data_IF_148053053363
#
_entry.id   IF_148053053363
#
_cell.length_a   1.000
_cell.length_b   1.000
_cell.length_c   1.000
_cell.angle_alpha   90.00
_cell.angle_beta   90.00
_cell.angle_gamma   90.00
#
_symmetry.space_group_name_H-M   'P 1'
#
loop_
_entity.id
_entity.type
_entity.pdbx_description
1 polymer ?
#
# COMPACT_ATOMS: atom_id res chain seq x y z
N UNK A 1 17.86 -0.21 19.60
CA UNK A 1 18.48 0.36 20.57
C UNK A 1 18.18 -0.90 22.05
N UNK A 2 19.38 -1.59 21.82
CA UNK A 2 19.60 -2.49 23.44
C UNK A 2 19.95 -1.55 24.43
N UNK A 3 19.30 -2.35 25.59
CA UNK A 3 19.62 -1.64 27.06
C UNK A 3 21.10 -1.69 27.46
N UNK A 4 21.77 -1.09 28.03
CA UNK A 4 22.98 -1.03 28.82
C UNK A 4 23.24 -2.56 29.24
N UNK A 5 22.38 -3.30 29.31
CA UNK A 5 22.73 -5.00 29.69
C UNK A 5 21.98 -6.00 28.30
N UNK A 6 22.30 -5.22 27.33
CA UNK A 6 22.36 -6.06 25.83
C UNK A 6 21.14 -6.45 26.10
N UNK A 7 20.12 -6.47 26.58
CA UNK A 7 18.58 -6.67 26.47
C UNK A 7 18.05 -5.93 24.92
N UNK A 8 17.24 -6.97 24.14
CA UNK A 8 16.60 -6.49 23.33
C UNK A 8 15.10 -6.31 23.61
N UNK A 9 14.75 -4.43 22.94
CA UNK A 9 13.58 -3.57 23.46
C UNK A 9 12.95 -3.68 22.18
N UNK A 10 11.75 -4.68 22.59
CA UNK A 10 10.60 -4.38 21.71
C UNK A 10 9.61 -3.33 22.66
N UNK A 11 9.43 -2.31 21.43
CA UNK A 11 8.50 -1.12 22.05
C UNK A 11 7.33 -1.17 20.97
N UNK A 12 6.20 -1.38 21.13
CA UNK A 12 5.04 -1.06 20.35
C UNK A 12 4.59 0.30 20.14
N UNK A 13 5.15 0.84 18.69
CA UNK A 13 4.73 2.10 18.43
C UNK A 13 3.90 1.98 17.42
N UNK A 14 2.74 3.13 17.08
CA UNK A 14 1.46 3.24 16.16
C UNK A 14 1.96 4.46 14.98
N UNK A 15 1.70 3.79 14.05
CA UNK A 15 2.21 4.86 12.92
C UNK A 15 1.50 4.83 12.02
N UNK A 16 1.59 5.99 11.44
CA UNK A 16 0.15 6.60 10.10
C UNK A 16 1.00 5.97 9.09
N UNK A 17 -0.25 5.00 8.21
CA UNK A 17 -0.03 4.84 7.30
C UNK A 17 1.20 5.62 6.50
N UNK A 18 0.56 6.71 6.16
CA UNK A 18 1.31 7.33 5.13
C UNK A 18 2.96 7.50 5.51
N UNK A 19 2.98 8.08 7.20
CA UNK A 19 4.65 7.76 7.52
C UNK A 19 5.02 6.45 7.24
N UNK A 20 4.40 5.45 7.37
CA UNK A 20 5.00 4.30 7.05
C UNK A 20 5.37 4.11 5.55
N UNK A 21 4.50 4.50 4.67
CA UNK A 21 4.60 4.86 3.05
C UNK A 21 5.90 5.43 2.95
N UNK A 22 6.06 6.41 3.60
CA UNK A 22 7.41 7.43 3.23
C UNK A 22 8.37 6.71 3.32
N UNK A 23 8.72 6.16 4.87
CA UNK A 23 10.01 5.92 4.98
C UNK A 23 10.03 4.56 4.39
N UNK A 24 8.97 3.64 3.74
CA UNK A 24 9.98 2.94 2.60
C UNK A 24 10.16 3.47 1.27
N UNK A 25 9.71 4.78 1.33
CA UNK A 25 9.64 5.15 -0.02
C UNK A 25 10.84 5.92 -0.46
N UNK A 26 11.86 6.14 0.81
CA UNK A 26 12.70 6.88 0.97
C UNK A 26 13.64 5.69 1.62
N UNK A 27 14.05 4.63 1.47
CA UNK A 27 14.71 3.94 1.89
C UNK A 27 15.37 3.54 3.08
N UNK A 28 13.83 4.15 3.99
CA UNK A 28 14.48 4.08 5.32
C UNK A 28 13.86 3.26 5.88
N UNK A 29 12.88 2.27 5.61
CA UNK A 29 12.61 1.03 5.67
C UNK A 29 12.60 -0.21 4.48
N UNK A 30 13.54 -0.77 4.74
CA UNK A 30 13.81 -2.30 3.90
C UNK A 30 13.21 -3.15 4.06
N UNK A 31 13.33 -4.28 3.17
CA UNK A 31 12.96 -5.57 3.30
C UNK A 31 14.61 -6.51 2.88
N UNK A 32 14.91 -7.27 4.51
CA UNK A 32 16.03 -7.96 3.98
C UNK A 32 16.29 -8.97 2.66
N UNK A 33 17.48 -9.53 1.98
CA UNK A 33 17.65 -10.51 1.09
C UNK A 33 16.75 -11.88 1.15
N UNK A 34 17.11 -12.16 2.98
CA UNK A 34 17.07 -13.06 3.09
C UNK A 34 15.47 -13.59 3.75
N UNK A 35 14.42 -12.69 3.52
CA UNK A 35 12.77 -12.57 3.30
C UNK A 35 12.59 -13.52 2.47
N UNK A 36 11.49 -13.95 2.59
CA UNK A 36 10.78 -15.17 1.74
C UNK A 36 10.57 -13.96 0.94
N UNK A 37 10.35 -14.56 -0.74
CA UNK A 37 9.51 -13.92 -2.13
C UNK A 37 8.16 -13.37 -1.62
N UNK A 38 7.80 -12.55 -2.19
CA UNK A 38 6.32 -12.20 -2.23
C UNK A 38 5.53 -13.44 -2.84
N UNK A 39 4.32 -13.93 -1.74
CA UNK A 39 3.55 -15.05 -2.52
C UNK A 39 2.28 -14.89 -2.31
N UNK A 40 1.87 -13.60 -1.63
CA UNK A 40 0.30 -13.26 -1.39
C UNK A 40 -0.34 -13.35 -3.43
N UNK A 41 -1.70 -13.78 -3.43
CA UNK A 41 -2.65 -13.91 -4.26
C UNK A 41 -3.43 -12.91 -4.16
N UNK A 42 -3.95 -12.35 -5.81
CA UNK A 42 -4.61 -11.02 -5.57
C UNK A 42 -5.85 -10.96 -4.54
N UNK A 43 -6.31 -12.19 -4.06
CA UNK A 43 -7.77 -12.24 -3.10
C UNK A 43 -6.78 -11.76 -1.89
N UNK A 44 -5.84 -12.03 -1.39
CA UNK A 44 -5.05 -11.84 -0.22
C UNK A 44 -4.95 -10.50 0.08
N UNK A 45 -4.63 -9.59 -1.32
CA UNK A 45 -4.32 -7.98 -1.02
C UNK A 45 -5.75 -7.53 -1.30
N UNK A 46 -7.09 -7.61 -2.11
CA UNK A 46 -7.83 -7.16 -1.59
C UNK A 46 -8.87 -7.25 -0.30
N UNK A 47 -8.91 -8.55 0.26
CA UNK A 47 -8.79 -8.94 1.36
C UNK A 47 -8.56 -8.19 2.97
N UNK A 48 -6.83 -7.46 2.17
CA UNK A 48 -5.96 -6.74 3.22
C UNK A 48 -7.09 -5.33 3.07
N UNK A 49 -7.25 -4.91 2.22
CA UNK A 49 -8.06 -3.62 2.03
C UNK A 49 -9.20 -3.64 2.71
N UNK A 50 -10.20 -4.77 2.40
CA UNK A 50 -11.81 -5.19 2.62
C UNK A 50 -11.48 -4.99 4.41
N UNK A 51 -9.94 -5.48 4.84
CA UNK A 51 -9.78 -5.54 6.07
C UNK A 51 -9.79 -4.44 7.12
N UNK A 52 -9.53 -3.27 6.17
CA UNK A 52 -8.91 -2.08 6.90
C UNK A 52 -10.08 -0.85 6.49
N UNK A 53 -10.55 -1.09 5.66
CA UNK A 53 -11.91 -0.23 5.13
C UNK A 53 -13.25 -1.17 6.78
N UNK A 54 -13.08 -1.91 6.98
CA UNK A 54 -14.23 -2.50 7.58
C UNK A 54 -13.66 -2.20 9.23
N UNK A 55 -12.08 -1.60 9.14
CA UNK A 55 -11.69 -1.45 10.70
C UNK A 55 -11.55 -3.06 11.48
N UNK A 56 -11.52 -3.71 11.16
CA UNK A 56 -10.71 -4.87 11.37
C UNK A 56 -9.35 -4.88 11.52
N UNK A 57 -8.74 -5.36 12.42
CA UNK A 57 -6.75 -5.22 13.05
C UNK A 57 -6.24 -6.25 11.95
N UNK A 58 -5.92 -5.69 11.14
CA UNK A 58 -4.53 -6.04 9.95
C UNK A 58 -3.14 -6.81 10.86
N UNK A 59 -3.02 -7.17 11.65
CA UNK A 59 -1.77 -7.35 12.64
C UNK A 59 -0.97 -6.28 12.49
N UNK A 60 0.37 -6.76 13.38
CA UNK A 60 1.48 -5.67 13.30
C UNK A 60 2.37 -6.05 12.61
N UNK A 61 3.54 -4.75 12.24
CA UNK A 61 4.68 -5.20 11.60
C UNK A 61 5.86 -5.37 13.07
N UNK A 62 6.99 -6.10 12.52
CA UNK A 62 7.91 -6.14 13.68
C UNK A 62 9.16 -5.24 12.61
N UNK A 63 9.85 -4.72 13.47
CA UNK A 63 11.04 -3.80 12.27
C UNK A 63 12.12 -3.86 13.31
N UNK A 64 13.28 -4.25 13.21
CA UNK A 64 14.61 -4.17 13.22
C UNK A 64 15.64 -2.76 12.93
N UNK A 65 16.67 -2.51 13.65
CA UNK A 65 17.11 -1.41 13.53
C UNK A 65 18.51 -2.22 14.24
N UNK A 66 19.27 -2.47 12.89
CA UNK A 66 20.54 -2.99 13.66
C UNK A 66 21.78 -2.03 13.67
N UNK A 67 22.66 -1.98 13.91
CA UNK A 67 23.77 -1.82 14.22
C UNK A 67 24.69 -1.21 12.99
N UNK A 68 24.81 -2.41 12.27
CA UNK A 68 25.33 -2.75 10.82
C UNK A 68 24.49 -3.09 9.79
N UNK A 69 24.49 -2.64 8.62
CA UNK A 69 23.61 -2.60 7.23
C UNK A 69 23.93 -4.45 6.37
N UNK A 70 22.52 -4.42 6.82
CA UNK A 70 21.88 -5.70 5.87
C UNK A 70 21.80 -5.72 4.32
N UNK A 71 22.28 -6.53 3.72
CA UNK A 71 21.57 -6.79 2.08
C UNK A 71 20.12 -6.55 1.80
N UNK A 72 19.35 -5.99 1.35
CA UNK A 72 17.36 -5.81 1.11
C UNK A 72 17.41 -5.60 -0.12
N UNK A 73 16.33 -6.13 -0.41
CA UNK A 73 15.69 -5.81 -1.68
C UNK A 73 15.62 -4.10 -2.27
N UNK A 74 15.72 -4.36 -3.73
CA UNK A 74 15.95 -3.06 -4.07
C UNK A 74 15.18 -2.49 -4.97
N UNK A 75 13.69 -3.42 -4.79
CA UNK A 75 11.96 -2.96 -4.80
C UNK A 75 11.67 -3.63 -3.85
N UNK A 76 10.00 -2.98 -3.63
CA UNK A 76 9.04 -3.39 -2.79
C UNK A 76 7.89 -3.06 -3.63
N UNK A 77 6.97 -4.44 -3.69
CA UNK A 77 5.77 -3.91 -4.71
C UNK A 77 5.58 -3.31 -5.60
N UNK A 78 6.79 -3.76 -6.66
CA UNK A 78 6.87 -3.19 -7.92
C UNK A 78 7.68 -1.97 -8.18
N UNK A 79 8.25 -1.76 -7.10
CA UNK A 79 8.42 -0.04 -7.72
C UNK A 79 10.32 -0.12 -6.39
N UNK A 80 10.86 0.62 -7.49
CA UNK A 80 12.11 0.60 -6.72
C UNK A 80 12.52 1.47 -5.67
N UNK A 81 13.80 1.16 -4.63
CA UNK A 81 13.80 1.29 -3.38
C UNK A 81 15.34 2.10 -3.45
N UNK A 82 14.91 3.83 -3.33
CA UNK A 82 16.51 4.21 -3.32
C UNK A 82 17.29 4.26 -2.43
N UNK A 83 18.57 4.00 -2.02
CA UNK A 83 19.47 3.82 -1.34
C UNK A 83 19.38 4.01 0.10
N UNK A 84 19.30 3.92 1.00
CA UNK A 84 19.26 4.70 2.37
C UNK A 84 19.49 5.88 2.43
N UNK A 85 19.01 6.34 3.12
CA UNK A 85 19.38 8.01 3.69
C UNK A 85 20.06 7.88 4.13
N UNK A 86 21.46 8.91 3.83
CA UNK A 86 22.94 8.87 4.61
C UNK A 86 22.69 9.92 5.91
N UNK A 87 23.27 8.61 6.94
CA UNK A 87 23.34 8.97 8.78
C UNK A 87 22.46 8.90 9.34
N UNK A 88 21.20 7.75 9.27
CA UNK A 88 19.74 7.80 9.25
C UNK A 88 20.15 6.27 9.63
N UNK A 89 19.47 5.92 10.84
CA UNK A 89 19.27 4.66 11.19
C UNK A 89 18.53 3.68 10.24
N UNK A 90 18.74 2.46 9.52
CA UNK A 90 18.16 1.64 8.75
C UNK A 90 17.57 0.71 9.15
N UNK A 91 16.26 0.61 9.24
CA UNK A 91 15.05 -0.26 9.93
C UNK A 91 14.20 -1.63 8.64
N UNK A 92 14.65 -2.42 9.13
CA UNK A 92 14.19 -3.73 8.21
C UNK A 92 12.89 -4.03 8.65
N UNK A 93 12.11 -5.06 7.76
CA UNK A 93 10.90 -5.32 8.20
C UNK A 93 11.34 -6.92 8.48
N UNK A 94 10.94 -7.56 9.93
CA UNK A 94 11.25 -9.16 9.99
C UNK A 94 9.92 -9.95 9.85
N UNK A 95 8.44 -8.99 9.87
CA UNK A 95 7.60 -9.72 9.58
C UNK A 95 6.48 -8.89 9.05
N UNK A 96 5.81 -9.45 8.65
CA UNK A 96 4.55 -8.54 7.53
C UNK A 96 4.88 -7.87 6.51
N UNK A 97 6.14 -8.37 5.75
CA UNK A 97 6.44 -8.14 4.56
C UNK A 97 5.43 -7.91 3.09
N UNK A 98 4.77 -8.81 3.39
CA UNK A 98 3.30 -9.22 2.18
C UNK A 98 2.08 -7.97 2.42
N UNK A 99 1.84 -7.53 3.98
CA UNK A 99 1.04 -6.66 3.75
C UNK A 99 1.91 -4.80 3.41
N UNK A 100 2.91 -4.51 3.90
CA UNK A 100 3.73 -3.60 3.94
C UNK A 100 3.30 -3.99 2.53
N UNK A 101 4.63 -4.88 1.24
CA UNK A 101 4.65 -4.19 -0.01
C UNK A 101 3.10 -4.51 -0.77
N UNK A 102 2.07 -5.12 -0.19
CA UNK A 102 0.52 -4.90 -0.84
C UNK A 102 0.33 -3.53 -0.58
N UNK A 103 -0.07 -2.69 0.77
CA UNK A 103 0.00 -1.40 0.86
C UNK A 103 1.02 -0.36 -0.10
N UNK A 104 2.29 -0.60 0.02
CA UNK A 104 2.95 -0.06 -0.59
C UNK A 104 3.16 0.36 -1.93
N UNK A 105 3.20 -0.92 -2.95
CA UNK A 105 2.59 -0.90 -4.64
C UNK A 105 1.26 -0.48 -4.64
N UNK A 106 -0.02 -0.82 -3.99
CA UNK A 106 -0.97 -0.47 -4.03
C UNK A 106 -1.12 1.23 -4.38
N UNK A 107 -0.52 1.99 -2.94
CA UNK A 107 -1.06 3.58 -2.87
C UNK A 107 0.24 4.02 -2.85
N UNK A 108 1.74 3.70 -3.21
CA UNK A 108 2.95 4.76 -4.20
C UNK A 108 3.03 4.59 -5.22
N UNK A 109 1.85 3.33 -6.21
CA UNK A 109 2.57 2.86 -7.87
C UNK A 109 2.37 4.04 -8.76
N UNK A 110 3.67 4.28 -9.37
CA UNK A 110 3.78 5.48 -10.15
C UNK A 110 2.15 5.46 -11.51
N UNK A 111 1.73 6.50 -11.57
CA UNK A 111 0.88 6.55 -13.12
C UNK A 111 1.23 5.75 -14.02
N UNK A 112 3.08 5.79 -14.27
CA UNK A 112 3.33 4.84 -15.36
C UNK A 112 2.99 3.32 -15.54
N UNK A 113 3.29 3.04 -14.40
CA UNK A 113 3.09 1.80 -13.89
C UNK A 113 1.51 0.77 -14.36
N UNK A 114 1.22 1.94 -14.36
CA UNK A 114 -0.29 0.90 -15.13
C UNK A 114 -0.07 0.56 -16.85
N UNK A 115 0.67 0.93 -17.31
CA UNK A 115 1.21 0.62 -19.01
C UNK A 115 1.83 -1.22 -18.45
N UNK A 116 2.35 -1.32 -17.60
CA UNK A 116 3.17 -2.62 -17.25
C UNK A 116 2.01 -3.76 -17.12
N UNK A 117 2.01 -4.89 -18.32
CA UNK A 117 1.20 -6.13 -18.24
C UNK A 117 1.63 -6.91 -16.32
N UNK A 118 3.15 -6.39 -16.53
CA UNK A 118 3.65 -7.80 -15.09
C UNK A 118 3.30 -6.58 -14.09
N UNK A 119 2.60 -5.00 -13.96
CA UNK A 119 2.45 -4.87 -12.92
C UNK A 119 1.04 -5.25 -11.83
N UNK A 120 -0.08 -6.06 -12.79
CA UNK A 120 -1.51 -5.49 -13.04
C UNK A 120 -1.92 -5.90 -11.77
N UNK A 121 -1.15 -6.79 -10.55
CA UNK A 121 -1.76 -7.23 -9.64
C UNK A 121 -1.58 -6.47 -8.25
N UNK A 122 -0.53 -4.81 -8.48
CA UNK A 122 -0.55 -3.55 -7.77
C UNK A 122 -1.54 -3.20 -8.05
N UNK A 123 -2.60 -2.97 -9.05
CA UNK A 123 -3.37 -2.34 -9.56
C UNK A 123 -4.80 -2.27 -9.13
N UNK A 124 -4.89 -2.06 -7.74
CA UNK A 124 -6.13 -2.72 -7.32
C UNK A 124 -7.12 -1.07 -6.80
N UNK A 125 -8.51 -1.31 -7.37
CA UNK A 125 -9.30 -0.16 -7.50
C UNK A 125 -10.31 -0.55 -6.10
N UNK A 126 -10.52 0.51 -5.39
CA UNK A 126 -11.95 0.26 -4.54
C UNK A 126 -13.25 0.44 -5.90
N UNK A 127 -14.30 -0.25 -5.56
CA UNK A 127 -15.13 -0.41 -6.72
C UNK A 127 -16.37 0.74 -6.18
N UNK A 128 -16.77 1.97 -6.24
CA UNK A 128 -18.10 2.52 -6.05
C UNK A 128 -19.52 1.93 -6.31
N UNK A 129 -20.50 2.17 -5.52
CA UNK A 129 -22.07 1.81 -6.18
C UNK A 129 -22.12 0.58 -5.70
N UNK A 130 -21.53 0.11 -4.99
CA UNK A 130 -21.59 -1.08 -4.40
C UNK A 130 -22.17 -1.33 -2.66
N UNK A 131 -22.97 -0.02 -2.33
CA UNK A 131 -23.07 -0.16 -0.90
C UNK A 131 -24.06 -1.41 -0.19
N UNK A 132 -24.73 -1.87 -0.90
CA UNK A 132 -25.89 -3.51 -1.21
C UNK A 132 -25.46 -4.06 -1.85
N UNK A 133 -24.19 -4.22 -1.65
CA UNK A 133 -24.23 -5.86 -2.83
C UNK A 133 -23.09 -6.33 -2.06
N UNK A 134 -22.67 -7.79 -2.17
CA UNK A 134 -22.48 -8.40 -1.55
C UNK A 134 -20.95 -9.22 -2.27
N UNK A 135 -21.24 -8.26 -2.49
CA UNK A 135 -19.47 -8.38 -4.68
C UNK A 135 -18.33 -7.46 -3.24
N UNK A 136 -17.16 -8.31 -3.98
CA UNK A 136 -15.83 -7.87 -3.48
C UNK A 136 -16.01 -6.09 -4.02
N UNK A 137 -15.29 -5.27 -2.81
CA UNK A 137 -15.19 -3.89 -2.30
C UNK A 137 -13.91 -3.25 -3.18
N UNK A 138 -13.19 -4.57 -3.60
CA UNK A 138 -11.84 -4.11 -3.84
C UNK A 138 -11.67 -5.11 -5.44
N UNK A 139 -11.03 -4.22 -6.64
CA UNK A 139 -10.46 -5.57 -7.89
C UNK A 139 -9.74 -5.05 -7.83
N UNK A 140 -8.60 -6.23 -9.08
CA UNK A 140 -7.69 -5.83 -9.69
C UNK A 140 -8.26 -5.70 -10.81
N UNK A 141 -7.55 -4.76 -11.82
CA UNK A 141 -7.78 -4.05 -13.19
C UNK A 141 -6.81 -5.34 -13.97
N UNK A 142 -6.72 -6.07 -14.80
CA UNK A 142 -6.04 -6.98 -15.35
C UNK A 142 -5.98 -5.52 -16.86
N UNK A 143 -4.84 -6.62 -18.12
CA UNK A 143 -4.40 -5.81 -18.80
C UNK A 143 -6.22 -4.85 -19.51
N UNK A 144 -6.95 -4.76 -18.98
CA UNK A 144 -8.04 -3.82 -19.39
C UNK A 144 -8.58 -2.83 -18.68
N UNK A 145 -8.76 -1.63 -19.14
CA UNK A 145 -9.16 -0.61 -18.56
C UNK A 145 -9.99 -0.29 -17.35
N UNK A 146 -9.77 -0.23 -16.38
CA UNK A 146 -10.68 -0.01 -15.13
C UNK A 146 -12.18 0.51 -15.71
N UNK A 147 -13.04 0.13 -15.36
CA UNK A 147 -14.40 1.39 -15.37
C UNK A 147 -14.21 2.79 -14.31
N UNK A 148 -14.55 3.62 -14.92
CA UNK A 148 -14.22 4.68 -13.83
C UNK A 148 -15.02 5.15 -12.99
N UNK A 149 -15.71 4.09 -12.51
CA UNK A 149 -16.43 4.50 -11.11
C UNK A 149 -15.63 3.53 -10.29
N UNK A 150 -14.70 3.00 -10.96
CA UNK A 150 -13.57 2.25 -10.05
C UNK A 150 -12.38 3.41 -9.50
N UNK A 151 -12.70 3.65 -7.95
CA UNK A 151 -11.56 4.28 -7.32
C UNK A 151 -9.91 3.86 -7.45
N UNK A 152 -9.28 4.31 -8.29
CA UNK A 152 -7.67 3.29 -8.19
C UNK A 152 -7.29 4.53 -6.97
N UNK A 153 -6.29 2.46 -5.93
CA UNK A 153 -6.36 2.92 -4.80
C UNK A 153 -4.58 3.97 -4.43
N UNK A 154 -3.94 4.22 -5.39
CA UNK A 154 -2.77 4.89 -5.60
C UNK A 154 -3.38 6.50 -6.05
N UNK A 155 -4.36 6.96 -6.14
CA UNK A 155 -5.02 8.09 -6.00
C UNK A 155 -5.33 8.14 -4.38
N UNK A 156 -5.37 7.76 -3.61
CA UNK A 156 -6.18 7.72 -2.44
C UNK A 156 -5.68 8.77 -1.32
N UNK A 157 -3.88 8.47 -1.60
CA UNK A 157 -2.83 9.27 -0.83
C UNK A 157 -2.63 10.28 -1.54
N UNK A 158 -3.07 10.60 -2.84
CA UNK A 158 -2.58 12.24 -3.40
C UNK A 158 -3.46 13.20 -3.85
N UNK A 159 -3.60 13.93 -2.90
CA UNK A 159 -4.56 15.11 -3.05
C UNK A 159 -5.10 15.38 -4.16
N UNK A 160 -3.66 15.71 -4.98
CA UNK A 160 -4.08 15.92 -7.16
C UNK A 160 -4.76 14.78 -7.91
N UNK A 161 -4.19 13.76 -7.20
CA UNK A 161 -4.75 12.45 -7.82
C UNK A 161 -6.39 12.41 -7.88
N UNK A 162 -6.69 12.18 -6.44
CA UNK A 162 -7.77 12.20 -5.97
C UNK A 162 -9.12 12.97 -6.38
N UNK A 163 -8.28 14.33 -6.29
CA UNK A 163 -8.94 15.53 -6.42
C UNK A 163 -9.61 15.48 -8.33
N UNK A 164 -8.50 14.91 -9.36
CA UNK A 164 -8.62 14.28 -10.54
C UNK A 164 -9.73 13.38 -10.36
N UNK A 165 -9.54 12.38 -10.12
CA UNK A 165 -10.52 11.11 -9.96
C UNK A 165 -12.06 11.91 -9.67
N UNK A 166 -12.19 12.46 -8.55
CA UNK A 166 -13.75 13.51 -8.30
C UNK A 166 -13.97 14.15 -9.71
N UNK A 167 -13.05 14.68 -10.04
CA UNK A 167 -13.71 15.28 -11.35
C UNK A 167 -14.10 13.91 -12.71
N UNK A 168 -13.50 12.91 -13.06
CA UNK A 168 -14.05 11.88 -13.51
C UNK A 168 -15.69 11.39 -13.39
N UNK A 169 -15.62 10.84 -11.48
CA UNK A 169 -16.55 11.22 -11.25
C UNK A 169 -17.83 12.03 -11.76
N UNK A 170 -17.61 13.27 -11.27
CA UNK A 170 -18.55 14.94 -12.17
C UNK A 170 -18.45 14.62 -13.62
N UNK A 171 -17.92 13.76 -14.69
CA UNK A 171 -18.21 13.74 -16.05
C UNK A 171 -18.74 12.60 -16.05
N UNK A 172 -18.99 11.82 -15.31
CA UNK A 172 -20.04 10.14 -15.44
C UNK A 172 -21.39 10.24 -14.90
N UNK A 173 -21.63 11.26 -14.12
CA UNK A 173 -22.64 10.47 -12.87
C UNK A 173 -23.49 12.08 -12.54
N UNK A 174 -24.58 12.37 -12.14
CA UNK A 174 -25.28 13.46 -11.96
C UNK A 174 -26.23 13.16 -10.51
N UNK A 175 -26.66 14.43 -9.89
CA UNK A 175 -28.01 14.27 -8.93
C UNK A 175 -27.29 13.11 -7.44
N UNK A 176 -28.39 12.52 -7.30
CA UNK A 176 -28.04 11.23 -5.86
C UNK A 176 -27.18 10.33 -6.60
N UNK A 177 -26.76 9.88 -7.85
CA UNK A 177 -26.26 8.50 -8.12
C UNK A 177 -24.27 9.56 -8.09
N UNK A 178 -24.27 10.82 -8.03
CA UNK A 178 -22.71 11.66 -7.77
C UNK A 178 -22.64 11.81 -6.50
N UNK A 179 -23.43 11.94 -5.80
CA UNK A 179 -23.33 11.97 -4.10
C UNK A 179 -23.06 10.79 -3.40
N UNK A 180 -23.85 9.60 -3.70
CA UNK A 180 -23.54 8.61 -3.80
C UNK A 180 -22.00 7.92 -3.56
N UNK A 181 -21.62 7.88 -5.12
CA UNK A 181 -20.38 7.50 -5.36
C UNK A 181 -19.44 8.69 -5.00
N UNK A 182 -19.41 9.86 -4.49
CA UNK A 182 -18.47 10.60 -3.72
C UNK A 182 -18.55 10.38 -2.16
N UNK A 183 -19.62 10.07 -1.81
CA UNK A 183 -19.68 9.33 -0.48
C UNK A 183 -19.02 8.24 -0.06
N UNK A 184 -18.92 7.49 -1.38
CA UNK A 184 -18.06 6.09 -0.72
C UNK A 184 -16.45 6.69 -1.45
N UNK A 185 -16.08 7.31 -1.73
CA UNK A 185 -14.99 7.67 -2.47
C UNK A 185 -13.79 8.33 -1.17
#
# INVERSE_FOLDING_TARGET
MPDRDGKLRSVPERWELEALIEKVASGAIRVPLFSRPFVWRPRQMTALFESIEDGYPIGSLVLWEPADEVESMNEIGGIPIPPPPPGLPICYVLDGHQRLATLFGCLRAPASAQASADAWMWRIYRVLGLRLSRESRYRHSGPVEAPPHWLPLRSVLRTKDFLSYQRVLTGIARGEELEELLHEA
#
